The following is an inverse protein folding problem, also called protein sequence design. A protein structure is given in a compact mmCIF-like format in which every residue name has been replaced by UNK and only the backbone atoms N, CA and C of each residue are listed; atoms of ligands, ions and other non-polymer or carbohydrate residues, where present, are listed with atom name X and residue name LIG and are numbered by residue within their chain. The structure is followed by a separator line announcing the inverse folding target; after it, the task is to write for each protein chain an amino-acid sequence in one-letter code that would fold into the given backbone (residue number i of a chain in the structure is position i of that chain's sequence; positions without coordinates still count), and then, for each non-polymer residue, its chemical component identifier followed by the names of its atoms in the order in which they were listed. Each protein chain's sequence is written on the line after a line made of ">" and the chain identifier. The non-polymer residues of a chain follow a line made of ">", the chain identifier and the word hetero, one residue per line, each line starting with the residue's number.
data_IF_795049924416
#
_entry.id   IF_795049924416
#
_cell.length_a   1.000
_cell.length_b   1.000
_cell.length_c   1.000
_cell.angle_alpha   90.00
_cell.angle_beta   90.00
_cell.angle_gamma   90.00
#
_symmetry.space_group_name_H-M   'P 1'
#
loop_
_entity.id
_entity.type
_entity.pdbx_description
1 polymer ?
#
# COMPACT_ATOMS: atom_id res chain seq x y z
N UNK A 1 5.44 11.71 -14.22
CA UNK A 1 4.63 10.63 -13.86
C UNK A 1 3.94 10.16 -12.90
N UNK A 2 2.97 9.85 -12.30
CA UNK A 2 2.36 9.65 -10.75
C UNK A 2 1.63 8.46 -10.97
N UNK A 3 2.19 7.60 -9.49
CA UNK A 3 1.29 6.52 -9.91
C UNK A 3 1.03 6.20 -8.29
N UNK A 4 -0.21 5.45 -8.44
CA UNK A 4 -1.17 4.76 -7.49
C UNK A 4 -0.73 3.35 -7.55
N UNK A 5 0.26 2.69 -6.42
CA UNK A 5 0.23 1.11 -6.48
C UNK A 5 -0.42 0.60 -5.03
N UNK A 6 -1.16 -0.38 -5.04
CA UNK A 6 -1.24 -1.35 -4.05
C UNK A 6 -0.67 -2.68 -3.94
N UNK A 7 0.17 -2.45 -3.08
CA UNK A 7 1.03 -3.86 -2.42
C UNK A 7 0.60 -4.78 -1.41
N UNK A 8 0.77 -6.09 -1.83
CA UNK A 8 0.22 -6.95 -0.69
C UNK A 8 1.54 -7.84 -0.35
N UNK A 9 1.62 -7.66 1.08
CA UNK A 9 3.02 -8.29 1.77
C UNK A 9 2.35 -9.16 3.09
N UNK A 10 3.08 -9.92 3.46
CA UNK A 10 3.09 -10.78 5.01
C UNK A 10 3.79 -9.95 6.03
N UNK A 11 3.96 -8.50 5.83
CA UNK A 11 5.22 -7.51 7.09
C UNK A 11 4.52 -6.31 6.50
N UNK A 12 3.86 -5.79 7.85
CA UNK A 12 3.90 -4.01 7.37
C UNK A 12 5.28 -3.27 7.45
N UNK A 13 5.41 -2.86 6.27
CA UNK A 13 6.65 -1.93 6.11
C UNK A 13 7.02 -2.55 4.53
N UNK A 14 6.71 -3.12 4.31
CA UNK A 14 7.26 -4.15 3.42
C UNK A 14 8.09 -3.00 2.06
N UNK A 15 7.40 -2.22 1.71
CA UNK A 15 8.02 -1.23 0.99
C UNK A 15 9.38 -0.39 1.27
N UNK A 16 9.91 -0.91 2.02
CA UNK A 16 11.42 -0.44 2.58
C UNK A 16 12.15 -1.78 1.98
N UNK A 17 11.94 -2.66 1.35
CA UNK A 17 12.76 -3.71 1.38
C UNK A 17 12.86 -3.19 -0.62
N UNK A 18 13.91 -3.75 -1.35
CA UNK A 18 14.31 -3.36 -2.88
C UNK A 18 13.21 -4.34 -3.21
N UNK A 19 12.82 -5.78 -3.06
CA UNK A 19 12.15 -6.60 -3.82
C UNK A 19 10.52 -6.10 -3.78
N UNK A 20 10.55 -4.98 -2.95
CA UNK A 20 8.70 -4.62 -2.78
C UNK A 20 7.94 -4.85 -3.74
N UNK A 21 8.41 -4.19 -5.32
CA UNK A 21 7.56 -4.34 -6.34
C UNK A 21 7.31 -5.37 -7.24
N UNK A 22 7.93 -6.95 -6.80
CA UNK A 22 7.45 -7.56 -6.82
C UNK A 22 6.01 -8.47 -6.17
N UNK A 23 5.81 -7.54 -5.46
CA UNK A 23 4.59 -7.62 -4.15
C UNK A 23 3.40 -6.85 -5.02
N UNK A 24 3.68 -6.05 -5.71
CA UNK A 24 2.61 -4.93 -6.09
C UNK A 24 1.84 -6.20 -7.27
N UNK A 25 0.45 -5.97 -6.52
CA UNK A 25 -0.84 -6.24 -6.96
C UNK A 25 -1.56 -5.47 -8.17
N UNK A 26 -1.62 -4.40 -7.89
CA UNK A 26 -2.57 -3.24 -8.66
C UNK A 26 -1.66 -1.96 -8.87
N UNK A 27 -1.34 -1.43 -9.70
CA UNK A 27 -0.80 -0.13 -10.33
C UNK A 27 -1.55 0.33 -11.31
N UNK A 28 -1.95 2.40 -11.05
CA UNK A 28 -2.32 2.50 -11.55
C UNK A 28 -1.59 4.00 -12.07
N UNK A 29 -1.38 4.61 -13.76
CA UNK A 29 -0.28 5.74 -13.99
C UNK A 29 -1.29 6.78 -14.49
N UNK A 30 -0.43 7.84 -14.19
CA UNK A 30 -1.60 9.27 -14.58
C UNK A 30 -0.33 10.40 -14.66
N UNK A 31 -0.92 11.17 -15.59
CA UNK A 31 0.07 12.20 -16.27
C UNK A 31 0.03 14.03 -15.50
N UNK A 32 -1.31 14.18 -15.03
CA UNK A 32 -1.56 14.73 -13.79
C UNK A 32 -1.84 14.65 -12.34
N UNK A 33 -1.40 15.41 -11.45
CA UNK A 33 -0.98 15.66 -9.81
C UNK A 33 -2.93 15.46 -9.68
N UNK A 34 -3.61 15.97 -9.88
CA UNK A 34 -5.28 16.25 -9.49
C UNK A 34 -5.58 15.31 -10.00
N UNK A 35 -5.84 14.25 -11.05
CA UNK A 35 -6.12 12.92 -11.05
C UNK A 35 -5.53 12.48 -10.23
N UNK A 36 -4.28 12.06 -10.27
CA UNK A 36 -3.41 11.49 -8.91
C UNK A 36 -4.25 11.37 -7.25
N UNK A 37 -4.43 12.45 -7.24
CA UNK A 37 -4.90 12.66 -5.72
C UNK A 37 -6.15 12.41 -5.08
N UNK A 38 -7.12 12.07 -6.47
CA UNK A 38 -8.56 11.51 -6.97
C UNK A 38 -8.54 10.68 -6.54
N UNK A 39 -8.01 9.87 -7.52
CA UNK A 39 -7.77 8.64 -7.39
C UNK A 39 -7.08 7.69 -6.17
N UNK A 40 -5.82 8.26 -5.41
CA UNK A 40 -5.42 8.09 -4.35
C UNK A 40 -6.09 7.74 -2.97
N UNK A 41 -7.41 9.48 -2.63
CA UNK A 41 -8.89 9.39 -2.30
C UNK A 41 -9.30 8.68 -2.38
N UNK A 42 -9.81 8.09 -3.58
CA UNK A 42 -10.88 6.90 -4.21
C UNK A 42 -10.39 5.70 -3.42
N UNK A 43 -9.20 5.26 -3.54
CA UNK A 43 -8.68 3.81 -3.32
C UNK A 43 -8.37 3.76 -1.87
N UNK A 44 -7.88 5.08 -1.07
CA UNK A 44 -7.99 5.39 0.44
C UNK A 44 -9.60 4.38 1.10
N UNK A 45 -10.40 5.38 0.20
CA UNK A 45 -11.88 5.70 0.79
C UNK A 45 -12.09 3.95 0.81
N UNK A 46 -11.91 2.98 -0.36
CA UNK A 46 -12.84 1.95 -0.60
C UNK A 46 -11.82 0.85 0.32
N UNK A 47 -10.54 1.25 0.43
CA UNK A 47 -10.04 0.66 2.05
C UNK A 47 -10.27 0.11 2.63
N UNK A 48 -10.99 1.70 3.32
CA UNK A 48 -11.18 1.88 5.04
C UNK A 48 -12.95 1.18 4.55
N UNK A 49 -13.42 0.78 3.80
CA UNK A 49 -15.02 0.71 3.85
C UNK A 49 -14.56 -1.51 3.81
N UNK A 50 -13.36 -1.44 2.90
CA UNK A 50 -13.04 -3.02 3.06
C UNK A 50 -12.60 -3.93 4.00
N UNK A 51 -12.00 -2.81 4.77
CA UNK A 51 -10.38 -3.33 5.50
C UNK A 51 -11.28 -3.04 7.44
N UNK A 52 -11.21 -3.81 8.05
CA UNK A 52 -11.42 -3.30 9.62
C UNK A 52 -10.42 -2.59 10.05
N UNK A 53 -8.89 -3.27 9.68
CA UNK A 53 -8.03 -2.14 10.54
C UNK A 53 -6.72 -1.33 9.32
N UNK A 54 -6.67 -0.37 10.08
CA UNK A 54 -5.54 0.83 9.12
C UNK A 54 -4.32 0.43 10.25
N UNK A 55 -3.44 1.02 9.87
CA UNK A 55 -1.78 0.89 10.16
C UNK A 55 -1.49 2.36 9.19
N UNK A 56 -0.83 3.69 9.75
CA UNK A 56 -0.35 4.40 8.84
C UNK A 56 1.56 4.24 9.09
N UNK A 57 2.09 3.50 8.54
CA UNK A 57 3.67 3.46 8.64
C UNK A 57 4.27 4.68 8.16
N UNK A 58 5.71 4.02 8.05
CA UNK A 58 6.49 5.31 7.53
C UNK A 58 6.44 5.72 6.39
N UNK A 59 6.65 7.05 5.81
CA UNK A 59 6.50 7.92 4.71
C UNK A 59 4.59 8.13 4.89
N UNK A 60 3.60 7.85 5.97
CA UNK A 60 2.41 8.30 5.88
C UNK A 60 1.59 6.85 4.61
N UNK A 61 2.30 5.81 4.40
CA UNK A 61 1.70 5.02 3.36
C UNK A 61 0.64 4.21 4.70
N UNK A 62 -0.44 4.09 3.77
CA UNK A 62 -1.48 3.42 4.19
C UNK A 62 -1.41 2.20 4.57
N UNK A 63 -1.12 1.30 5.77
CA UNK A 63 -1.23 -0.37 5.49
C UNK A 63 -3.12 -0.67 6.24
N UNK A 64 -3.53 -1.87 5.09
CA UNK A 64 -5.25 -1.94 5.93
C UNK A 64 -4.74 -3.92 6.37
N UNK A 65 -5.49 -4.07 6.86
CA UNK A 65 -5.23 -5.50 7.21
C UNK A 65 -6.80 -6.04 7.96
N UNK A 66 -7.30 -6.98 7.70
CA UNK A 66 -8.19 -8.14 8.23
C UNK A 66 -7.60 -9.01 9.02
N UNK A 67 -7.83 -9.26 10.41
CA UNK A 67 -7.42 -10.47 11.73
C UNK A 67 -7.56 -12.09 10.96
N UNK A 68 -8.34 -12.14 10.22
CA UNK A 68 -8.62 -13.32 9.55
C UNK A 68 -8.17 -13.84 8.37
N UNK A 69 -7.24 -12.90 7.67
CA UNK A 69 -6.64 -12.71 6.08
C UNK A 69 -5.05 -13.14 6.69
N UNK A 70 -5.19 -14.13 6.85
CA UNK A 70 -3.36 -15.03 7.05
C UNK A 70 -2.68 -15.51 6.03
N UNK A 71 -1.80 -15.82 5.73
CA UNK A 71 -0.70 -16.57 5.06
C UNK A 71 0.28 -17.74 5.87
N UNK A 72 0.23 -18.58 5.93
CA UNK A 72 1.52 -19.41 6.42
C UNK A 72 2.65 -19.79 5.96
N UNK A 73 3.21 -19.13 6.34
CA UNK A 73 4.97 -18.89 6.05
C UNK A 73 5.66 -20.37 6.73
N UNK A 74 6.17 -20.89 5.60
CA UNK A 74 6.77 -22.21 5.57
C UNK A 74 7.98 -21.81 6.38
N UNK A 75 8.86 -20.57 5.97
CA UNK A 75 10.55 -20.43 6.26
C UNK A 75 9.93 -19.81 8.04
N UNK A 76 9.17 -19.61 8.62
CA UNK A 76 8.70 -19.01 9.79
C UNK A 76 7.78 -20.19 10.47
N UNK A 77 7.69 -21.04 10.27
CA UNK A 77 6.52 -22.02 10.20
C UNK A 77 5.27 -21.50 11.35
N UNK A 78 4.82 -20.26 11.01
CA UNK A 78 4.06 -19.54 11.52
C UNK A 78 2.87 -18.47 10.73
N UNK A 79 1.27 -18.30 11.10
CA UNK A 79 0.46 -17.87 10.24
C UNK A 79 1.12 -16.39 10.38
N UNK A 80 1.01 -15.47 9.57
CA UNK A 80 1.44 -14.63 9.43
C UNK A 80 0.67 -13.16 9.10
N UNK A 81 0.42 -11.88 9.25
CA UNK A 81 -0.94 -11.44 8.92
C UNK A 81 -0.05 -10.97 7.64
N UNK A 82 -1.27 -10.22 6.65
CA UNK A 82 -1.01 -9.95 5.38
C UNK A 82 -1.66 -8.50 5.69
N UNK A 83 -0.84 -7.86 4.60
CA UNK A 83 -1.26 -6.10 4.82
C UNK A 83 -1.42 -5.95 3.04
N UNK A 84 -2.29 -4.82 2.97
CA UNK A 84 -2.50 -4.04 2.15
C UNK A 84 -2.17 -3.06 2.12
N UNK A 85 -1.03 -2.62 1.02
CA UNK A 85 -0.32 -0.85 1.01
C UNK A 85 -0.91 -0.21 0.16
N UNK A 86 -0.97 1.36 0.69
CA UNK A 86 -1.70 2.22 -0.42
C UNK A 86 -0.42 2.55 -0.62
N UNK A 87 0.57 2.97 -2.13
CA UNK A 87 1.42 3.40 -2.08
C UNK A 87 1.31 4.43 -3.25
N UNK A 88 1.75 6.14 -3.04
CA UNK A 88 2.18 7.02 -3.64
C UNK A 88 3.32 7.18 -4.42
N UNK A 89 3.75 6.71 -5.67
CA UNK A 89 4.52 7.25 -6.41
C UNK A 89 4.81 8.80 -7.39
N UNK A 90 6.23 8.99 -7.27
CA UNK A 90 6.17 10.20 -8.23
C UNK A 90 7.61 9.88 -9.28
N UNK A 91 7.35 9.83 -10.67
CA UNK A 91 8.76 9.43 -11.53
C UNK A 91 9.04 8.37 -10.95
N UNK A 92 8.66 6.84 -10.48
CA UNK A 92 8.71 5.47 -10.13
C UNK A 92 9.25 5.76 -8.86
N UNK A 93 9.65 6.79 -8.18
CA UNK A 93 9.74 6.92 -6.33
C UNK A 93 8.31 6.80 -5.60
N UNK A 94 9.25 6.57 -4.32
CA UNK A 94 7.99 6.41 -3.37
C UNK A 94 7.74 8.07 -3.03
N UNK A 95 6.53 8.76 -3.28
CA UNK A 95 6.39 10.36 -2.80
C UNK A 95 5.91 9.93 -1.64
N UNK A 96 6.37 11.04 -0.66
CA UNK A 96 5.78 10.83 0.90
C UNK A 96 5.82 12.30 1.62
N UNK A 97 6.08 13.37 0.44
CA UNK A 97 6.52 14.64 1.23
C UNK A 97 4.42 15.48 0.88
N UNK A 98 4.84 15.22 2.59
CA UNK A 98 3.33 16.10 2.81
C UNK A 98 2.03 16.00 1.59
N UNK A 99 1.49 14.68 1.65
CA UNK A 99 0.40 14.12 0.72
C UNK A 99 -0.46 15.14 1.84
N UNK A 100 -0.88 16.21 1.88
CA UNK A 100 -2.03 17.07 2.43
C UNK A 100 -3.12 16.39 1.99
N UNK A 101 -3.74 15.37 1.80
CA UNK A 101 -4.63 14.72 1.18
C UNK A 101 -5.89 15.62 2.25
#
# INVERSE_FOLDING_TARGET
>A
MWEVIIMRADYEGWWLFEDWRDHIIHQEKMDNKEMFENVYKQHLEVMRDKFKNEVVGKYNIHAFYNNCELHYCEDCEEDLQIFYSLIALKNGEIYYDKVKL
#
